data_IF_377151974323
#
_entry.id   IF_377151974323
#
_cell.length_a   1.000
_cell.length_b   1.000
_cell.length_c   1.000
_cell.angle_alpha   90.00
_cell.angle_beta   90.00
_cell.angle_gamma   90.00
#
_symmetry.space_group_name_H-M   'P 1'
#
loop_
_entity.id
_entity.type
_entity.pdbx_description
1 polymer ?
#
# COMPACT_ATOMS: atom_id res chain seq x y z
N UNK A 1 -2.53 7.27 -8.57
CA UNK A 1 -2.16 6.06 -9.27
C UNK A 1 -1.07 6.00 -9.85
N UNK A 2 -0.39 4.53 -10.36
CA UNK A 2 1.11 4.57 -10.41
C UNK A 2 0.73 3.27 -10.97
N UNK A 3 1.24 3.27 -12.44
CA UNK A 3 2.25 1.73 -13.37
C UNK A 3 3.03 0.96 -12.69
N UNK A 4 3.07 -0.23 -12.75
CA UNK A 4 3.82 -1.13 -12.23
C UNK A 4 5.40 -0.83 -13.17
N UNK A 5 6.35 -1.56 -12.58
CA UNK A 5 7.50 -1.49 -13.45
C UNK A 5 7.58 -1.73 -15.08
N UNK A 6 6.54 -2.89 -15.53
CA UNK A 6 6.38 -3.65 -16.57
C UNK A 6 5.67 -2.48 -17.39
N UNK A 7 4.58 -1.55 -17.23
CA UNK A 7 4.08 -0.96 -17.03
C UNK A 7 2.49 -1.69 -18.62
N UNK A 8 2.23 -2.95 -17.16
CA UNK A 8 1.29 -3.19 -17.94
C UNK A 8 -0.09 -3.41 -16.89
N UNK A 9 0.05 -3.19 -16.42
CA UNK A 9 -1.05 -2.74 -14.59
C UNK A 9 -0.90 -1.27 -14.31
N UNK A 10 -1.85 -0.38 -13.72
CA UNK A 10 -1.77 1.03 -13.61
C UNK A 10 -2.47 0.25 -12.22
N UNK A 11 -2.31 0.64 -10.96
CA UNK A 11 -2.74 0.58 -9.45
C UNK A 11 -3.28 2.34 -9.52
N UNK A 12 -4.76 2.40 -8.81
CA UNK A 12 -4.88 3.12 -8.01
C UNK A 12 -5.84 3.02 -6.77
N UNK A 13 -6.15 4.09 -6.11
CA UNK A 13 -6.90 4.18 -4.76
C UNK A 13 -9.02 4.88 -5.24
N UNK A 14 -9.59 3.70 -4.79
CA UNK A 14 -11.21 4.23 -5.48
C UNK A 14 -11.72 3.41 -4.08
N UNK A 15 -12.78 4.01 -4.01
CA UNK A 15 -14.26 3.72 -3.08
C UNK A 15 -14.86 2.14 -3.88
N UNK A 16 -14.74 1.20 -3.35
CA UNK A 16 -15.41 0.01 -3.33
C UNK A 16 -17.22 0.43 -3.06
N UNK A 17 -18.26 -0.62 -3.07
CA UNK A 17 -19.55 -0.28 -2.90
C UNK A 17 -19.69 -0.33 -1.34
N UNK A 18 -18.66 -0.72 -0.98
CA UNK A 18 -18.85 -0.44 1.06
C UNK A 18 -18.22 0.73 1.73
N UNK A 19 -17.91 1.60 0.59
CA UNK A 19 -17.50 2.94 0.27
C UNK A 19 -16.05 2.61 1.01
N UNK A 20 -15.52 1.74 0.82
CA UNK A 20 -13.74 1.68 1.58
C UNK A 20 -12.61 2.12 0.44
N UNK A 21 -12.00 2.57 0.70
CA UNK A 21 -10.62 2.97 0.11
C UNK A 21 -9.64 1.52 -0.32
N UNK A 22 -9.79 1.40 -1.58
CA UNK A 22 -9.09 -0.28 -1.88
C UNK A 22 -8.03 0.31 -2.86
N UNK A 23 -7.33 -0.47 -3.05
CA UNK A 23 -6.74 -0.95 -4.49
C UNK A 23 -7.36 -1.55 -5.17
N UNK A 24 -6.73 -0.68 -7.20
CA UNK A 24 -7.97 -1.35 -7.85
C UNK A 24 -6.43 -1.40 -9.49
N UNK A 25 -6.91 -2.30 -10.00
CA UNK A 25 -5.73 -2.16 -11.30
C UNK A 25 -6.57 -2.08 -12.19
N UNK A 26 -5.59 -1.58 -13.37
CA UNK A 26 -6.09 -1.53 -14.85
C UNK A 26 -5.36 -1.88 -15.91
N UNK A 27 -5.60 -2.05 -16.60
CA UNK A 27 -4.62 -2.24 -17.97
C UNK A 27 -4.22 -0.56 -18.46
N UNK A 28 -3.37 -0.45 -19.08
CA UNK A 28 -2.85 0.82 -19.36
C UNK A 28 -3.84 1.61 -20.59
N UNK A 29 -4.45 0.24 -21.24
CA UNK A 29 -5.10 0.66 -22.82
C UNK A 29 -7.02 0.61 -22.51
N UNK A 30 -7.03 1.11 -20.50
CA UNK A 30 -8.58 1.63 -20.33
C UNK A 30 -9.32 0.10 -19.87
N UNK A 31 -8.63 -1.45 -20.43
CA UNK A 31 -9.46 -1.87 -19.69
C UNK A 31 -9.35 -2.98 -18.99
N UNK A 32 -10.09 -4.38 -18.41
CA UNK A 32 -9.34 -4.97 -17.49
C UNK A 32 -9.50 -4.43 -15.41
N UNK A 33 -10.75 -3.34 -15.34
CA UNK A 33 -10.85 -3.38 -14.09
C UNK A 33 -11.07 -4.46 -13.43
N UNK A 34 -10.00 -4.40 -12.24
CA UNK A 34 -10.11 -5.03 -10.80
C UNK A 34 -9.84 -4.60 -9.74
N UNK A 35 -10.48 -5.37 -9.28
CA UNK A 35 -10.31 -4.99 -7.45
C UNK A 35 -9.68 -5.97 -6.92
N UNK A 36 -8.68 -5.20 -6.76
CA UNK A 36 -7.44 -5.90 -5.90
C UNK A 36 -7.54 -6.32 -4.86
N UNK A 37 -7.78 -5.16 -3.75
CA UNK A 37 -8.32 -5.47 -2.24
C UNK A 37 -9.70 -5.19 -1.65
N UNK A 38 -10.29 -5.69 -0.97
CA UNK A 38 -11.15 -5.92 -0.14
C UNK A 38 -11.10 -5.95 1.35
N UNK A 39 -10.14 -4.79 1.75
CA UNK A 39 -9.91 -4.55 3.30
C UNK A 39 -11.06 -4.46 3.78
N UNK A 40 -11.40 -4.15 5.24
CA UNK A 40 -11.95 -3.84 6.31
C UNK A 40 -12.20 -2.22 6.55
N UNK A 41 -11.36 -1.75 6.39
CA UNK A 41 -10.69 -0.18 6.85
C UNK A 41 -9.96 0.53 5.23
N UNK A 42 -10.11 1.80 5.21
CA UNK A 42 -9.72 2.93 4.01
C UNK A 42 -7.82 2.17 4.56
N UNK A 43 -7.29 2.09 3.02
CA UNK A 43 -5.70 2.27 2.79
C UNK A 43 -5.62 3.68 2.92
N UNK A 44 -4.31 3.97 4.15
CA UNK A 44 -4.78 5.53 5.09
C UNK A 44 -3.47 5.66 4.16
N UNK A 45 -2.83 5.86 3.33
CA UNK A 45 -1.90 6.64 2.45
C UNK A 45 -1.53 6.33 1.62
N UNK A 46 -0.62 6.97 0.53
CA UNK A 46 0.23 6.41 -1.21
C UNK A 46 0.61 5.00 -0.66
N UNK A 47 0.42 4.73 -1.94
CA UNK A 47 0.63 3.42 -2.35
C UNK A 47 2.43 3.64 -3.24
N UNK A 48 2.82 2.10 -3.18
CA UNK A 48 4.36 2.30 -4.25
C UNK A 48 4.31 1.10 -4.75
N UNK A 49 4.54 0.81 -5.99
CA UNK A 49 4.87 -0.59 -6.29
C UNK A 49 6.41 -1.11 -5.82
N UNK A 50 6.43 -2.09 -5.27
CA UNK A 50 7.42 -2.93 -5.33
C UNK A 50 8.69 -3.49 -6.58
N UNK A 51 9.44 -2.77 -7.18
CA UNK A 51 10.52 -3.43 -7.96
C UNK A 51 10.36 -4.38 -9.19
N UNK A 52 9.99 -5.47 -8.33
CA UNK A 52 9.25 -6.70 -9.29
C UNK A 52 8.23 -6.61 -10.08
N UNK A 53 7.28 -5.65 -9.63
CA UNK A 53 6.08 -5.66 -9.96
C UNK A 53 4.87 -6.61 -9.26
N UNK A 54 5.15 -7.13 -8.21
CA UNK A 54 4.44 -8.40 -7.56
C UNK A 54 3.89 -7.96 -6.33
N UNK A 55 4.25 -6.73 -5.84
CA UNK A 55 3.87 -6.31 -4.65
C UNK A 55 3.57 -4.61 -4.44
N UNK A 56 2.55 -4.53 -3.88
CA UNK A 56 2.07 -2.91 -3.30
C UNK A 56 2.18 -3.03 -2.10
N UNK A 57 3.68 -1.85 -1.86
CA UNK A 57 3.54 -1.58 -0.15
C UNK A 57 2.54 0.05 0.31
N UNK A 58 2.10 -0.24 1.62
CA UNK A 58 1.13 0.82 1.69
C UNK A 58 0.64 1.21 3.46
N UNK A 59 0.07 1.99 3.71
CA UNK A 59 -0.23 1.55 5.34
C UNK A 59 -1.73 1.15 5.52
N UNK A 60 -2.31 0.36 6.22
CA UNK A 60 -3.35 0.03 6.61
C UNK A 60 -3.51 -0.76 8.04
N UNK A 61 -4.54 0.12 8.77
CA UNK A 61 -4.80 -0.32 10.00
C UNK A 61 -3.40 0.31 10.97
N UNK A 62 -3.21 1.40 10.65
CA UNK A 62 -2.03 2.08 10.82
C UNK A 62 -1.01 1.01 10.68
N UNK A 63 -0.75 0.30 9.90
CA UNK A 63 0.68 -0.50 9.86
C UNK A 63 1.26 -0.69 8.69
N UNK A 64 2.37 -0.50 8.36
CA UNK A 64 2.80 -1.04 6.95
C UNK A 64 2.53 -2.38 6.78
N UNK A 65 1.55 -2.93 5.07
CA UNK A 65 0.82 -3.37 4.84
C UNK A 65 1.89 -3.90 2.80
N UNK A 66 2.02 -5.15 2.55
CA UNK A 66 2.45 -5.54 1.72
C UNK A 66 1.15 -6.31 0.72
N UNK A 67 0.74 -5.97 -0.27
CA UNK A 67 -0.15 -6.58 -0.93
C UNK A 67 0.30 -7.14 -1.96
N UNK A 68 -0.12 -8.55 -2.45
CA UNK A 68 0.37 -9.03 -3.58
C UNK A 68 -0.46 -8.50 -4.75
N UNK A 69 -0.15 -7.99 -6.07
CA UNK A 69 -0.93 -7.56 -6.51
C UNK A 69 -1.39 -8.62 -7.61
N UNK A 70 -1.35 -10.24 -7.64
CA UNK A 70 -2.00 -11.04 -8.57
C UNK A 70 -3.47 -11.74 -7.45
N UNK A 71 -3.31 -11.74 -6.42
CA UNK A 71 -4.46 -12.27 -5.35
C UNK A 71 -4.87 -11.48 -4.32
N UNK A 72 -4.67 -10.02 -4.33
CA UNK A 72 -4.68 -9.03 -3.35
C UNK A 72 -4.76 -9.50 -1.79
N UNK A 73 -3.49 -11.07 -1.69
CA UNK A 73 -3.58 -10.87 -0.46
C UNK A 73 -2.38 -9.77 0.04
N UNK A 74 -3.22 -9.44 1.74
CA UNK A 74 -2.32 -8.43 2.47
C UNK A 74 -1.35 -9.29 3.37
N UNK A 75 0.12 -8.62 3.79
CA UNK A 75 0.38 -9.06 4.80
C UNK A 75 1.24 -8.08 5.88
N UNK A 76 0.71 -7.90 6.74
CA UNK A 76 1.64 -6.71 7.29
C UNK A 76 2.79 -6.92 8.18
N UNK A 77 3.53 -6.02 7.81
CA UNK A 77 5.18 -5.59 7.91
C UNK A 77 5.90 -5.35 9.56
N UNK A 78 4.56 -4.54 9.67
CA UNK A 78 4.98 -3.67 11.34
C UNK A 78 4.03 -4.59 12.23
N UNK A 79 3.87 -4.79 13.51
CA UNK A 79 2.99 -5.13 14.78
C UNK A 79 2.17 -4.18 14.86
N UNK A 80 0.74 -4.68 15.49
CA UNK A 80 0.56 -3.33 16.35
C UNK A 80 0.55 -2.71 17.23
N UNK A 81 0.15 -1.56 17.54
CA UNK A 81 0.72 -0.41 18.48
C UNK A 81 1.67 -0.22 18.32
N UNK A 82 3.02 -0.42 17.56
CA UNK A 82 3.49 1.17 16.99
C UNK A 82 3.16 1.77 16.67
N UNK A 83 4.36 2.94 16.39
CA UNK A 83 3.85 3.83 15.92
C UNK A 83 3.48 4.55 14.57
N UNK A 84 2.42 4.77 14.85
CA UNK A 84 1.62 5.44 13.50
C UNK A 84 2.75 5.47 11.84
N UNK A 85 2.70 4.85 10.74
CA UNK A 85 3.26 5.58 9.96
C UNK A 85 3.06 6.86 9.47
N UNK A 86 3.71 7.53 8.42
CA UNK A 86 3.40 8.44 7.88
C UNK A 86 2.64 8.01 6.79
N UNK A 87 1.92 9.04 6.01
CA UNK A 87 1.24 8.41 5.16
C UNK A 87 1.75 8.65 3.37
N UNK A 88 3.14 9.73 3.90
CA UNK A 88 3.07 10.14 3.01
C UNK A 88 4.70 9.15 2.32
N UNK A 89 5.60 8.27 3.18
CA UNK A 89 6.42 7.94 2.89
C UNK A 89 6.46 6.39 3.05
N UNK A 90 6.50 5.38 1.95
CA UNK A 90 6.54 4.60 1.96
C UNK A 90 7.72 4.12 0.64
N UNK A 91 8.46 3.90 0.56
CA UNK A 91 9.49 3.41 -0.77
C UNK A 91 10.23 2.44 -0.81
N UNK A 92 10.21 1.53 -1.80
CA UNK A 92 11.21 0.18 -1.84
C UNK A 92 12.54 0.60 -2.12
N UNK A 93 13.78 0.04 -1.73
CA UNK A 93 14.85 0.17 -2.42
C UNK A 93 14.96 -0.21 -3.83
N UNK A 94 15.96 0.22 -4.52
CA UNK A 94 15.32 -0.16 -6.22
C UNK A 94 15.70 -1.92 -6.15
N UNK A 95 16.48 -2.40 -5.26
CA UNK A 95 16.82 -3.78 -5.10
C UNK A 95 15.52 -4.75 -4.67
N UNK A 96 14.95 -4.09 -4.30
CA UNK A 96 13.19 -4.74 -3.69
C UNK A 96 13.40 -5.26 -2.50
N UNK A 97 15.03 -5.09 -1.56
CA UNK A 97 15.06 -5.79 0.05
C UNK A 97 14.67 -4.79 0.79
N UNK A 98 14.59 -3.88 0.90
CA UNK A 98 14.56 -3.24 2.09
C UNK A 98 13.01 -2.05 1.84
N UNK A 99 12.31 -1.72 2.76
CA UNK A 99 11.23 -0.70 1.90
C UNK A 99 11.31 0.47 3.14
N UNK A 100 11.97 1.84 3.36
CA UNK A 100 11.81 2.93 4.59
C UNK A 100 10.37 3.39 4.33
N UNK A 101 10.10 3.35 5.57
CA UNK A 101 8.81 4.11 5.85
C UNK A 101 9.16 5.32 7.31
N UNK A 102 8.58 6.47 7.34
CA UNK A 102 8.50 7.47 8.49
C UNK A 102 7.80 7.21 9.27
N UNK A 103 8.12 7.43 11.05
CA UNK A 103 6.98 7.15 12.29
C UNK A 103 7.06 8.46 12.73
N UNK A 104 6.44 8.89 13.57
CA UNK A 104 6.87 9.80 14.54
C UNK A 104 6.80 9.19 15.58
N UNK A 105 7.81 9.14 16.65
CA UNK A 105 7.39 9.19 18.11
C UNK A 105 7.36 10.28 18.66
N UNK A 106 6.02 10.23 19.36
CA UNK A 106 5.60 11.01 20.68
C UNK A 106 6.17 10.14 21.63
N UNK A 107 7.64 10.90 22.45
CA UNK A 107 7.96 10.77 23.94
C UNK A 107 7.26 11.53 25.05
N UNK A 108 6.26 10.74 25.43
CA UNK A 108 5.27 11.89 26.76
C UNK A 108 6.70 11.62 27.79
N UNK A 109 7.63 12.65 28.37
CA UNK A 109 8.56 12.55 28.94
C UNK A 109 7.85 13.14 30.32
N UNK A 110 7.21 12.48 31.47
CA UNK A 110 6.85 12.56 32.43
C UNK A 110 7.64 13.17 33.84
N UNK A 111 7.64 14.70 34.18
CA UNK A 111 8.82 14.97 35.25
C UNK A 111 8.03 14.80 36.38
#
# INVERSE_FOLDING_TARGET
>A
MRANPQATEIAFLMRDDAGVVQLWLISPQGSGLRQLTANRSDIQSAFNWHPSGEWLGFVLENRIALCHARSGAVTFLTAEGESAPSADAIVFSPDGKYLAWMAEWTAIVSC
#
